data_IF_494870126360
#
_entry.id   IF_494870126360
#
_cell.length_a   1.000
_cell.length_b   1.000
_cell.length_c   1.000
_cell.angle_alpha   90.00
_cell.angle_beta   90.00
_cell.angle_gamma   90.00
#
_symmetry.space_group_name_H-M   'P 1'
#
loop_
_entity.id
_entity.type
_entity.pdbx_description
1 polymer ?
#
# COMPACT_ATOMS: atom_id res chain seq x y z
N UNK A 1 -14.06 -18.83 -20.53
CA UNK A 1 -14.32 -17.74 -19.94
C UNK A 1 -15.74 -17.76 -18.88
N UNK A 2 -15.60 -17.98 -17.64
CA UNK A 2 -16.97 -18.17 -17.16
C UNK A 2 -16.72 -16.83 -16.28
N UNK A 3 -18.50 -16.32 -16.31
CA UNK A 3 -18.93 -14.96 -16.24
C UNK A 3 -18.91 -15.24 -14.22
N UNK A 4 -18.08 -14.46 -13.58
CA UNK A 4 -18.33 -14.24 -12.11
C UNK A 4 -19.34 -13.56 -12.32
N UNK A 5 -20.46 -13.96 -11.32
CA UNK A 5 -21.71 -13.39 -10.89
C UNK A 5 -21.65 -12.36 -10.33
N UNK A 6 -22.75 -11.37 -10.29
CA UNK A 6 -22.72 -10.11 -9.54
C UNK A 6 -22.17 -9.46 -8.15
N UNK A 7 -22.28 -10.99 -7.08
CA UNK A 7 -21.89 -10.69 -6.07
C UNK A 7 -20.00 -11.27 -6.03
N UNK A 8 -19.92 -12.04 -6.95
CA UNK A 8 -18.67 -12.47 -6.97
C UNK A 8 -17.88 -11.07 -7.35
N UNK A 9 -18.22 -10.21 -8.36
CA UNK A 9 -17.69 -9.20 -8.60
C UNK A 9 -17.44 -7.88 -7.39
N UNK A 10 -18.44 -8.07 -6.68
CA UNK A 10 -18.61 -6.98 -5.59
C UNK A 10 -17.52 -7.45 -4.56
N UNK A 11 -17.61 -8.48 -4.30
CA UNK A 11 -16.75 -9.25 -3.16
C UNK A 11 -15.05 -9.37 -3.74
N UNK A 12 -14.76 -9.14 -4.99
CA UNK A 12 -13.80 -9.06 -5.41
C UNK A 12 -13.17 -7.64 -5.57
N UNK A 13 -14.34 -6.79 -5.90
CA UNK A 13 -14.22 -5.33 -5.63
C UNK A 13 -13.41 -4.83 -4.17
N UNK A 14 -14.54 -5.28 -3.25
CA UNK A 14 -14.19 -4.94 -1.88
C UNK A 14 -12.94 -5.28 -1.34
N UNK A 15 -12.44 -6.88 -1.64
CA UNK A 15 -11.00 -7.12 -1.15
C UNK A 15 -10.07 -6.44 -2.27
N UNK A 16 -9.90 -6.45 -3.43
CA UNK A 16 -9.18 -5.12 -4.33
C UNK A 16 -8.93 -4.04 -3.49
N UNK A 17 -10.02 -2.82 -2.95
CA UNK A 17 -9.89 -2.16 -1.84
C UNK A 17 -9.49 -2.00 -0.75
N UNK A 18 -9.75 -3.37 0.40
CA UNK A 18 -9.15 -3.80 1.19
C UNK A 18 -7.59 -3.87 1.18
N UNK A 19 -6.99 -4.32 0.04
CA UNK A 19 -5.92 -5.03 -0.29
C UNK A 19 -4.98 -3.65 -0.10
N UNK A 20 -5.63 -2.85 -1.03
CA UNK A 20 -4.98 -1.26 -1.13
C UNK A 20 -5.11 -0.96 -0.19
N UNK A 21 -5.74 -0.46 0.94
CA UNK A 21 -5.58 0.06 2.01
C UNK A 21 -5.19 -0.43 2.79
N UNK A 22 -4.77 -1.77 3.19
CA UNK A 22 -3.65 -2.50 4.08
C UNK A 22 -2.54 -2.20 3.47
N UNK A 23 -1.95 -2.06 1.87
CA UNK A 23 -0.57 -1.67 1.32
C UNK A 23 -0.55 -0.26 1.93
N UNK A 24 -1.49 0.61 1.59
CA UNK A 24 -0.95 1.85 2.16
C UNK A 24 -1.10 2.37 3.44
N UNK A 25 -1.69 1.34 4.61
CA UNK A 25 -1.47 1.67 5.83
C UNK A 25 0.33 0.83 5.77
N UNK A 26 0.58 0.12 5.44
CA UNK A 26 1.84 -0.23 5.62
C UNK A 26 3.32 0.69 5.27
N UNK A 27 2.95 1.16 4.38
CA UNK A 27 4.07 2.35 3.49
C UNK A 27 3.87 3.60 4.67
N UNK A 28 2.49 3.87 4.91
CA UNK A 28 2.63 5.37 5.64
C UNK A 28 3.05 4.33 7.88
N UNK A 29 3.18 3.03 7.99
CA UNK A 29 4.07 3.09 9.43
C UNK A 29 5.53 2.83 8.97
N UNK A 30 6.12 2.47 7.38
CA UNK A 30 7.09 2.40 7.53
C UNK A 30 7.86 3.87 7.06
N UNK A 31 6.94 4.82 6.57
CA UNK A 31 7.54 6.41 6.25
C UNK A 31 7.61 6.95 7.73
N UNK A 32 6.65 6.82 8.64
CA UNK A 32 6.68 7.04 10.06
C UNK A 32 7.73 6.46 10.66
N UNK A 33 8.17 4.91 10.48
CA UNK A 33 9.43 4.83 11.50
C UNK A 33 10.60 5.52 10.72
N UNK A 34 10.84 5.66 9.77
CA UNK A 34 12.11 6.44 8.81
C UNK A 34 12.08 7.52 9.30
N UNK A 35 10.98 8.13 9.56
CA UNK A 35 10.91 9.33 10.18
C UNK A 35 11.77 9.42 11.58
N UNK A 36 10.66 9.01 12.42
CA UNK A 36 11.02 8.72 13.83
C UNK A 36 11.84 8.08 14.64
N UNK A 37 12.74 7.18 13.99
CA UNK A 37 13.62 6.43 14.20
C UNK A 37 14.92 6.57 13.21
N UNK A 38 15.13 7.10 12.37
CA UNK A 38 16.07 7.46 11.48
C UNK A 38 16.80 8.91 11.33
N UNK A 39 15.42 9.93 11.47
CA UNK A 39 15.59 11.20 11.56
C UNK A 39 15.19 12.00 10.46
N UNK A 40 14.95 10.65 9.36
CA UNK A 40 14.79 11.29 7.69
C UNK A 40 13.76 12.17 7.42
N UNK A 41 14.03 13.86 6.42
CA UNK A 41 12.80 14.14 6.11
C UNK A 41 11.86 13.82 5.29
N UNK A 42 10.58 14.12 5.71
CA UNK A 42 9.26 13.44 4.96
C UNK A 42 9.67 13.32 4.00
N UNK A 43 10.47 13.84 3.04
CA UNK A 43 10.37 13.87 1.25
C UNK A 43 11.03 12.67 1.15
N UNK A 44 12.81 12.50 2.05
CA UNK A 44 13.30 11.63 1.80
C UNK A 44 12.84 9.74 2.27
N UNK A 45 11.79 10.00 3.21
CA UNK A 45 11.29 8.81 3.63
C UNK A 45 10.02 8.60 2.75
N UNK A 46 9.37 9.39 2.02
CA UNK A 46 8.59 8.89 0.92
C UNK A 46 9.04 8.51 -0.14
N UNK A 47 10.13 9.18 -0.38
CA UNK A 47 11.01 8.57 -1.71
C UNK A 47 11.57 6.97 -1.73
N UNK A 48 12.51 7.21 -0.19
CA UNK A 48 12.94 5.20 0.11
C UNK A 48 11.54 4.29 -0.02
N UNK A 49 10.50 4.61 1.07
CA UNK A 49 8.84 3.69 0.34
C UNK A 49 8.88 3.98 -0.98
N UNK A 50 8.90 4.57 -1.50
CA UNK A 50 8.43 4.46 -2.91
C UNK A 50 9.15 2.89 -3.81
N UNK A 51 10.46 3.90 -3.35
CA UNK A 51 11.80 2.75 -4.32
C UNK A 51 11.75 1.21 -3.97
N UNK A 52 11.48 1.35 -2.56
CA UNK A 52 10.92 -0.03 -1.99
C UNK A 52 9.77 -0.45 -2.44
N UNK A 53 8.54 -0.08 -2.55
CA UNK A 53 7.17 -0.67 -3.09
C UNK A 53 7.45 -1.06 -4.75
N UNK A 54 8.37 -0.30 -5.63
CA UNK A 54 8.63 -0.31 -6.72
C UNK A 54 9.70 -1.56 -7.28
N UNK A 55 10.20 -1.79 -6.68
CA UNK A 55 11.48 -3.04 -6.23
C UNK A 55 12.83 -2.50 -6.73
N UNK A 56 13.08 -1.30 -7.07
CA UNK A 56 14.55 -0.58 -7.16
C UNK A 56 15.55 -0.42 -6.17
#
# INVERSE_FOLDING_TARGET
>A
MGKLTGFGRAFASSMLKGSRRAEALRKRKIEKELIEHLGYSRSKAKKMVSELDNGK
#
